data_IF_162533584375
#
_entry.id   IF_162533584375
#
_cell.length_a   1.000
_cell.length_b   1.000
_cell.length_c   1.000
_cell.angle_alpha   90.00
_cell.angle_beta   90.00
_cell.angle_gamma   90.00
#
_symmetry.space_group_name_H-M   'P 1'
#
loop_
_entity.id
_entity.type
_entity.pdbx_description
1 polymer ?
#
# COMPACT_ATOMS: atom_id res chain seq x y z
N UNK A 1 1.32 -8.25 19.87
CA UNK A 1 0.28 -9.20 19.26
C UNK A 1 1.14 -8.50 17.90
N UNK A 2 1.27 -9.42 16.45
CA UNK A 2 1.74 -9.21 15.19
C UNK A 2 1.03 -8.96 14.65
N UNK A 3 1.75 -7.60 13.25
CA UNK A 3 1.05 -6.93 12.34
C UNK A 3 -0.22 -7.93 11.32
N UNK A 4 0.10 -9.08 10.77
CA UNK A 4 -0.91 -10.03 10.43
C UNK A 4 -1.93 -10.25 11.10
N UNK A 5 -1.73 -10.29 12.26
CA UNK A 5 -3.07 -11.02 13.17
C UNK A 5 -3.61 -10.10 13.74
N UNK A 6 -3.17 -8.50 13.58
CA UNK A 6 -4.27 -7.63 13.56
C UNK A 6 -4.67 -7.15 12.03
N UNK A 7 -4.21 -7.10 11.06
CA UNK A 7 -4.66 -7.50 9.81
C UNK A 7 -5.78 -8.41 9.56
N UNK A 8 -6.00 -9.80 9.75
CA UNK A 8 -6.51 -10.80 10.21
C UNK A 8 -8.12 -10.44 10.94
N UNK A 9 -7.93 -9.68 11.72
CA UNK A 9 -8.58 -9.29 12.79
C UNK A 9 -9.59 -8.54 12.36
N UNK A 10 -9.56 -7.06 12.01
CA UNK A 10 -9.68 -5.96 11.47
C UNK A 10 -10.47 -6.60 10.39
N UNK A 11 -9.68 -7.42 9.22
CA UNK A 11 -11.06 -7.60 8.08
C UNK A 11 -12.04 -8.51 8.19
N UNK A 12 -12.19 -9.15 9.66
CA UNK A 12 -13.00 -9.85 9.85
C UNK A 12 -13.98 -9.39 10.85
N UNK A 13 -13.47 -8.38 11.55
CA UNK A 13 -14.67 -7.38 12.85
C UNK A 13 -14.15 -6.06 12.21
N UNK A 14 -16.00 -5.67 11.58
CA UNK A 14 -16.11 -4.29 11.81
C UNK A 14 -15.97 -3.84 13.04
N UNK A 15 -14.85 -2.75 13.18
CA UNK A 15 -14.63 -2.12 14.57
C UNK A 15 -14.61 -0.59 14.40
N UNK A 16 -15.48 -0.20 15.26
CA UNK A 16 -15.61 1.10 15.47
C UNK A 16 -14.71 1.48 16.75
N UNK A 17 -13.91 2.87 16.34
CA UNK A 17 -12.83 3.60 16.76
C UNK A 17 -13.32 3.12 18.59
N UNK A 18 -13.85 3.21 19.15
CA UNK A 18 -14.27 3.06 20.99
C UNK A 18 -13.94 1.46 21.25
N UNK A 19 -14.47 0.62 20.10
CA UNK A 19 -14.11 -0.85 20.16
C UNK A 19 -12.50 -0.56 19.83
N UNK A 20 -11.60 -0.30 18.80
CA UNK A 20 -10.61 -0.64 18.71
C UNK A 20 -9.65 -0.07 19.63
N UNK A 21 -9.71 1.21 20.64
CA UNK A 21 -9.16 1.63 21.46
C UNK A 21 -9.08 0.39 22.62
N UNK A 22 -10.36 -0.12 23.33
CA UNK A 22 -10.60 -1.15 24.17
C UNK A 22 -9.41 -2.35 23.63
N UNK A 23 -9.46 -2.93 22.77
CA UNK A 23 -8.74 -4.13 21.48
C UNK A 23 -7.54 -3.53 22.62
N UNK A 24 -6.68 -2.57 21.58
CA UNK A 24 -5.44 -2.25 21.98
C UNK A 24 -5.04 -2.34 22.89
N UNK A 25 -5.79 -1.67 24.22
CA UNK A 25 -5.70 -1.25 25.48
C UNK A 25 -5.58 -3.03 26.22
N UNK A 26 -6.67 -4.11 26.05
CA UNK A 26 -6.70 -5.38 26.23
C UNK A 26 -5.19 -6.19 25.57
N UNK A 27 -4.58 -5.64 24.74
CA UNK A 27 -3.53 -6.42 24.47
C UNK A 27 -2.51 -6.11 24.96
N UNK A 28 -2.21 -4.57 25.34
CA UNK A 28 -1.08 -3.92 26.40
C UNK A 28 0.24 -4.44 25.92
N UNK A 29 0.42 -4.57 24.72
CA UNK A 29 1.78 -5.45 23.76
C UNK A 29 2.27 -3.87 23.25
N UNK A 30 3.06 -4.06 22.65
CA UNK A 30 4.03 -2.79 21.36
C UNK A 30 3.67 -4.37 20.14
N UNK A 31 3.00 -3.28 19.08
CA UNK A 31 3.02 -4.57 17.79
C UNK A 31 4.15 -4.87 16.91
N UNK A 32 4.18 -5.70 16.73
CA UNK A 32 5.61 -6.48 16.21
C UNK A 32 4.95 -6.78 14.61
N UNK A 33 6.29 -6.35 13.70
CA UNK A 33 6.46 -6.25 12.51
C UNK A 33 6.99 -7.43 12.33
N UNK A 34 6.46 -8.29 11.84
CA UNK A 34 6.73 -10.02 11.67
C UNK A 34 7.38 -10.14 10.20
N UNK A 35 8.37 -10.86 10.63
CA UNK A 35 8.76 -11.01 9.88
C UNK A 35 8.00 -11.63 8.08
N UNK A 36 7.79 -11.25 7.08
CA UNK A 36 6.51 -11.15 6.00
C UNK A 36 6.52 -12.26 5.48
N UNK A 37 5.39 -13.23 5.60
CA UNK A 37 4.96 -14.76 5.37
C UNK A 37 5.55 -15.10 3.99
N UNK A 38 5.99 -16.43 3.85
CA UNK A 38 7.13 -16.84 2.88
C UNK A 38 6.21 -16.97 1.55
N UNK A 39 5.07 -16.94 1.67
CA UNK A 39 3.54 -17.63 0.56
C UNK A 39 3.49 -16.53 0.20
N UNK A 40 3.62 -15.16 0.93
CA UNK A 40 2.69 -13.64 0.05
C UNK A 40 3.38 -13.33 -1.26
N UNK A 41 2.35 -13.32 -2.16
CA UNK A 41 2.49 -13.12 -3.44
C UNK A 41 3.01 -11.49 -3.80
N UNK A 42 3.88 -11.84 -4.37
CA UNK A 42 4.48 -10.48 -5.16
C UNK A 42 4.36 -9.85 -6.23
N UNK A 43 4.41 -8.45 -6.56
CA UNK A 43 4.21 -7.83 -7.73
C UNK A 43 5.12 -8.21 -9.10
N UNK A 44 4.66 -8.53 -9.89
CA UNK A 44 5.69 -8.69 -11.44
C UNK A 44 6.01 -7.78 -11.96
N UNK A 45 6.50 -6.68 -11.16
CA UNK A 45 6.81 -4.91 -11.73
C UNK A 45 7.81 -5.15 -12.47
N UNK A 46 8.03 -5.10 -13.86
CA UNK A 46 9.33 -4.46 -14.27
C UNK A 46 10.46 -3.42 -13.77
N UNK A 47 11.68 -3.47 -13.32
CA UNK A 47 11.84 -2.80 -12.88
C UNK A 47 12.43 -1.94 -13.84
N UNK A 48 12.74 -0.45 -13.94
CA UNK A 48 12.95 0.72 -14.92
C UNK A 48 14.37 1.32 -13.83
N UNK A 49 15.84 0.95 -14.04
CA UNK A 49 16.54 1.71 -13.62
C UNK A 49 16.98 3.22 -13.32
N UNK A 50 16.29 3.48 -14.72
CA UNK A 50 16.29 5.07 -14.97
C UNK A 50 15.56 5.64 -14.64
N UNK A 51 13.96 4.84 -14.13
CA UNK A 51 13.21 6.01 -13.43
C UNK A 51 13.35 5.43 -11.57
N UNK A 52 14.00 6.87 -11.20
CA UNK A 52 14.06 6.76 -9.67
C UNK A 52 12.93 8.30 -9.56
N UNK A 53 11.81 7.97 -8.23
CA UNK A 53 10.99 9.11 -8.09
C UNK A 53 11.99 9.96 -6.48
N UNK A 54 12.77 10.96 -7.30
CA UNK A 54 13.18 11.78 -6.41
C UNK A 54 12.59 12.65 -5.77
N UNK A 55 11.11 12.98 -4.94
CA UNK A 55 10.82 13.70 -3.81
C UNK A 55 10.09 12.51 -3.08
N UNK A 56 10.27 10.81 -2.75
CA UNK A 56 10.28 9.91 -2.17
C UNK A 56 12.03 9.79 -1.73
N UNK A 57 12.90 9.82 -2.66
CA UNK A 57 13.98 9.44 -2.20
C UNK A 57 14.29 10.90 -1.07
N UNK A 58 13.96 12.10 -1.46
CA UNK A 58 14.42 13.23 -0.61
C UNK A 58 13.47 13.16 0.55
N UNK A 59 12.58 12.78 1.08
CA UNK A 59 11.47 12.52 1.85
C UNK A 59 11.87 11.68 2.78
N UNK A 60 12.46 10.77 2.73
CA UNK A 60 13.11 9.62 3.34
C UNK A 60 14.64 9.99 3.46
N UNK A 61 15.52 10.93 3.13
CA UNK A 61 16.46 10.98 3.20
C UNK A 61 16.58 12.44 4.36
N UNK A 62 15.37 13.17 3.99
CA UNK A 62 15.03 14.32 5.37
C UNK A 62 14.55 14.16 6.50
N UNK A 63 14.41 12.59 6.78
CA UNK A 63 13.66 12.23 7.72
C UNK A 63 14.62 12.29 9.21
N UNK A 64 14.33 13.00 9.97
CA UNK A 64 14.97 13.47 11.30
C UNK A 64 15.33 12.11 11.84
N UNK A 65 16.76 11.73 12.56
CA UNK A 65 16.84 10.46 13.01
C UNK A 65 16.13 10.72 14.91
N UNK A 66 15.51 9.55 15.72
CA UNK A 66 15.18 10.57 16.97
C UNK A 66 15.86 10.76 17.98
N UNK A 67 17.17 10.38 17.55
CA UNK A 67 18.63 10.85 18.26
C UNK A 67 18.24 12.21 17.93
N UNK A 68 17.86 13.21 18.62
CA UNK A 68 18.35 14.70 18.97
C UNK A 68 19.63 14.72 19.62
N UNK A 69 20.65 15.29 18.49
CA UNK A 69 21.95 15.81 19.03
C UNK A 69 21.99 17.21 20.63
N UNK A 70 21.13 17.65 20.80
CA UNK A 70 20.69 18.64 21.73
C UNK A 70 20.01 17.79 22.87
N UNK A 71 21.29 17.24 23.63
CA UNK A 71 21.57 16.75 24.58
C UNK A 71 21.41 17.47 25.67
N UNK A 72 21.14 19.14 25.89
CA UNK A 72 20.76 19.98 27.16
C UNK A 72 20.16 21.16 26.25
N UNK A 73 19.01 21.32 27.28
CA UNK A 73 17.81 22.59 27.16
C UNK A 73 18.51 22.61 26.23
N UNK A 74 17.82 23.04 24.93
CA UNK A 74 17.52 24.34 24.00
C UNK A 74 16.65 25.31 23.97
N UNK A 75 16.13 25.35 25.12
CA UNK A 75 15.67 26.72 25.87
C UNK A 75 14.06 26.80 24.58
N UNK A 76 14.07 26.59 23.74
CA UNK A 76 13.11 26.41 22.49
C UNK A 76 12.05 25.14 22.75
N UNK A 77 10.78 25.52 22.69
CA UNK A 77 9.64 24.58 22.49
C UNK A 77 9.87 23.82 21.05
N UNK A 78 10.10 22.49 21.17
CA UNK A 78 9.86 21.54 20.08
C UNK A 78 11.12 22.12 19.17
N UNK A 79 11.96 22.28 19.78
CA UNK A 79 13.44 22.26 18.99
C UNK A 79 14.53 20.68 18.51
N UNK A 80 13.38 19.86 18.63
CA UNK A 80 13.54 18.41 17.91
C UNK A 80 12.94 17.76 17.46
N UNK A 81 11.54 18.85 17.39
CA UNK A 81 10.28 18.32 16.21
C UNK A 81 9.36 17.53 17.21
N UNK A 82 7.95 18.04 16.68
CA UNK A 82 6.88 17.38 17.44
C UNK A 82 6.92 16.07 17.74
N UNK A 83 6.12 15.71 18.93
CA UNK A 83 6.29 13.85 19.03
C UNK A 83 5.69 13.17 17.55
N UNK A 84 4.75 13.73 16.76
CA UNK A 84 4.49 13.47 15.45
C UNK A 84 5.60 13.38 14.34
N UNK A 85 6.45 14.45 14.35
CA UNK A 85 7.48 14.23 13.51
C UNK A 85 8.15 13.45 13.83
N UNK A 86 8.93 13.03 15.18
CA UNK A 86 9.73 12.01 16.12
C UNK A 86 9.53 10.91 15.60
N UNK A 87 8.38 10.59 15.24
CA UNK A 87 7.73 9.26 14.96
C UNK A 87 7.15 8.94 13.38
N UNK A 88 7.86 9.71 12.45
CA UNK A 88 7.30 9.81 10.90
C UNK A 88 8.70 8.81 10.41
N UNK A 89 9.57 8.00 10.68
CA UNK A 89 10.07 6.84 10.60
C UNK A 89 9.01 5.54 10.64
N UNK A 90 8.82 5.65 11.65
CA UNK A 90 7.88 4.37 12.02
C UNK A 90 6.99 4.22 11.09
N UNK A 91 6.05 5.33 10.52
CA UNK A 91 5.51 5.02 9.41
C UNK A 91 5.17 5.09 8.39
N UNK A 92 6.79 5.87 7.67
CA UNK A 92 7.10 4.57 6.48
C UNK A 92 8.05 3.62 6.24
N UNK A 93 8.53 3.60 7.49
CA UNK A 93 9.20 1.65 7.99
C UNK A 93 7.74 0.98 7.47
N UNK A 94 6.58 0.80 8.40
CA UNK A 94 5.63 0.65 8.12
C UNK A 94 4.72 0.38 6.85
N UNK A 95 4.55 0.99 6.29
CA UNK A 95 4.57 1.05 4.65
C UNK A 95 4.75 0.32 3.82
N UNK A 96 6.19 0.50 3.88
CA UNK A 96 7.59 -0.78 3.44
C UNK A 96 6.65 -2.45 3.59
N UNK A 97 6.16 -2.22 4.79
CA UNK A 97 6.10 -3.92 5.14
C UNK A 97 4.14 -3.65 4.44
N UNK A 98 3.75 -3.18 4.21
CA UNK A 98 1.98 -2.39 3.80
C UNK A 98 2.11 -2.27 2.81
N UNK A 99 2.83 -2.12 1.63
CA UNK A 99 2.59 -1.71 0.13
C UNK A 99 2.03 -3.10 -0.27
N UNK A 100 0.91 -2.55 -0.79
CA UNK A 100 0.00 -3.56 -2.18
C UNK A 100 0.06 -2.56 -3.58
N UNK A 101 -0.16 -3.75 -4.13
CA UNK A 101 -0.11 -3.53 -6.04
C UNK A 101 -1.03 -2.09 -6.03
N UNK A 102 -0.54 -1.76 -7.14
CA UNK A 102 -1.57 -0.26 -7.49
C UNK A 102 -2.23 0.91 -6.12
N UNK A 103 -1.23 0.69 -5.10
CA UNK A 103 -1.33 1.57 -4.33
C UNK A 103 0.15 2.26 -4.49
N UNK A 104 0.32 3.49 -3.85
CA UNK A 104 1.03 5.01 -4.02
C UNK A 104 1.81 4.44 -2.71
N UNK A 105 2.92 4.64 -2.89
CA UNK A 105 3.77 4.64 -1.32
C UNK A 105 3.25 6.05 -0.51
N UNK A 106 3.18 7.19 -1.60
CA UNK A 106 2.84 8.43 -1.22
C UNK A 106 1.64 8.42 0.19
N UNK A 107 0.46 7.61 -0.83
CA UNK A 107 -1.04 7.85 -0.27
C UNK A 107 -0.96 6.95 1.03
N UNK A 108 -0.12 5.54 1.13
CA UNK A 108 -0.46 5.00 2.07
C UNK A 108 0.92 5.45 3.68
N UNK A 109 1.67 6.00 3.03
CA UNK A 109 2.03 7.07 4.31
C UNK A 109 1.26 8.19 5.12
N UNK A 110 0.21 8.86 4.07
CA UNK A 110 0.06 9.82 4.24
C UNK A 110 -1.58 9.16 5.71
N UNK A 111 -1.91 7.80 4.82
CA UNK A 111 -2.92 7.72 5.93
C UNK A 111 -2.35 7.10 7.73
N UNK A 112 -0.88 6.67 6.81
CA UNK A 112 -0.35 6.47 8.73
C UNK A 112 0.08 7.22 9.26
N UNK A 113 0.24 8.42 8.83
CA UNK A 113 0.69 9.33 9.77
C UNK A 113 -1.33 9.94 9.97
N UNK A 114 -2.53 9.59 9.32
CA UNK A 114 -3.40 9.98 9.76
C UNK A 114 -3.91 9.50 11.59
N UNK A 115 -3.40 8.04 11.16
CA UNK A 115 -3.16 6.88 12.40
C UNK A 115 -2.50 7.24 13.48
N UNK A 116 -0.85 8.38 13.39
CA UNK A 116 -0.16 8.46 14.07
C UNK A 116 -0.42 9.49 14.98
N UNK A 117 -1.47 10.88 14.13
CA UNK A 117 -2.05 11.88 14.57
C UNK A 117 -2.83 11.33 15.41
N UNK A 118 -4.00 10.54 15.17
CA UNK A 118 -5.31 10.14 15.84
C UNK A 118 -4.39 9.19 17.01
N UNK A 119 -3.69 8.55 16.98
CA UNK A 119 -2.87 8.13 18.64
C UNK A 119 -2.36 9.28 19.14
N UNK A 120 -1.57 10.36 18.46
CA UNK A 120 -1.48 11.51 19.80
C UNK A 120 -2.61 12.45 20.49
N UNK A 121 -3.34 12.11 19.77
CA UNK A 121 -4.51 12.94 19.99
C UNK A 121 -5.38 12.34 21.13
N UNK A 122 -5.30 10.93 21.17
CA UNK A 122 -5.91 9.88 22.01
C UNK A 122 -5.48 9.22 23.11
N UNK A 123 -3.85 9.74 23.44
CA UNK A 123 -2.68 8.90 24.51
C UNK A 123 -1.90 10.17 24.64
N UNK A 124 -2.93 10.81 25.95
CA UNK A 124 -1.79 12.15 26.48
C UNK A 124 -0.55 11.37 27.00
N UNK A 125 -0.54 10.42 27.65
CA UNK A 125 0.63 9.51 28.07
C UNK A 125 1.82 9.36 27.58
N UNK A 126 2.95 9.46 27.50
CA UNK A 126 4.10 8.85 26.05
C UNK A 126 4.40 7.66 26.39
N UNK A 127 4.17 6.62 27.26
CA UNK A 127 3.74 5.34 27.44
C UNK A 127 2.95 5.19 27.08
N UNK A 128 1.77 5.49 26.91
CA UNK A 128 0.40 4.59 26.06
C UNK A 128 0.94 4.89 24.85
N UNK A 129 1.22 6.52 24.43
CA UNK A 129 1.45 6.83 22.85
C UNK A 129 2.76 5.68 22.59
N UNK A 130 3.52 5.56 22.81
CA UNK A 130 4.60 4.56 22.33
C UNK A 130 4.23 3.18 22.43
N UNK A 131 3.44 2.55 23.01
CA UNK A 131 3.03 1.27 23.31
C UNK A 131 1.76 1.58 22.08
N UNK A 132 0.95 2.26 21.80
CA UNK A 132 -0.26 2.14 20.98
C UNK A 132 -0.24 3.03 19.52
N UNK A 133 0.94 3.51 19.54
CA UNK A 133 -0.02 4.32 18.32
C UNK A 133 0.95 3.38 16.57
N UNK A 134 1.55 2.53 17.35
CA UNK A 134 1.71 1.20 15.73
C UNK A 134 0.59 0.79 15.61
N UNK A 135 -0.30 0.62 16.50
CA UNK A 135 -1.73 -0.40 15.85
C UNK A 135 -2.76 1.01 15.20
N UNK A 136 -2.67 2.55 15.85
CA UNK A 136 -3.39 3.19 15.00
C UNK A 136 -3.11 3.54 13.75
N UNK A 137 -1.53 3.45 12.96
CA UNK A 137 -0.48 3.67 12.24
C UNK A 137 -1.34 2.51 10.86
N UNK A 138 -1.18 1.14 11.92
CA UNK A 138 -1.50 0.24 10.86
C UNK A 138 -2.93 0.22 10.79
N UNK A 139 -4.29 0.25 11.59
CA UNK A 139 -5.50 0.24 11.06
C UNK A 139 -5.83 1.71 9.88
N UNK A 140 -5.19 2.47 10.17
CA UNK A 140 -5.60 3.46 8.81
C UNK A 140 -5.25 3.28 7.20
N UNK A 141 -3.90 2.32 7.56
CA UNK A 141 -3.43 1.77 6.58
C UNK A 141 -4.12 0.35 5.70
N UNK A 142 -4.53 -0.07 6.73
CA UNK A 142 -5.68 -1.25 6.37
C UNK A 142 -6.69 -0.85 6.24
N UNK A 143 -7.49 0.21 6.44
CA UNK A 143 -8.55 1.04 5.94
C UNK A 143 -8.46 1.04 4.32
N UNK A 144 -7.36 1.96 4.39
CA UNK A 144 -7.03 2.55 2.62
C UNK A 144 -6.77 1.36 1.88
N UNK A 145 -5.91 0.25 2.36
CA UNK A 145 -5.65 -1.06 1.78
C UNK A 145 -7.49 -1.13 0.91
N UNK A 146 -8.02 -2.07 2.17
CA UNK A 146 -9.32 -1.92 1.52
C UNK A 146 -10.38 -1.17 1.11
N UNK A 147 -10.36 0.18 1.19
CA UNK A 147 -11.09 1.38 0.67
C UNK A 147 -10.62 1.30 -0.94
N UNK A 148 -9.56 0.79 -1.13
CA UNK A 148 -8.58 0.37 -2.44
C UNK A 148 -9.63 -0.12 -3.38
N UNK A 149 -9.21 -1.45 -2.81
CA UNK A 149 -9.85 -2.54 -3.18
C UNK A 149 -11.17 -2.64 -3.22
N UNK A 150 -12.03 -2.37 -3.17
CA UNK A 150 -13.32 -1.62 -2.97
C UNK A 150 -13.52 -0.29 -4.56
N UNK A 151 -12.69 0.09 -4.20
CA UNK A 151 -12.91 0.89 -5.59
C UNK A 151 -12.53 0.92 -6.73
N UNK A 152 -11.30 -0.20 -6.78
CA UNK A 152 -10.72 -0.74 -7.62
C UNK A 152 -12.33 -2.19 -8.35
N UNK A 153 -12.52 -2.81 -7.93
CA UNK A 153 -13.45 -3.29 -7.62
C UNK A 153 -15.12 -2.65 -8.45
N UNK A 154 -15.55 -1.53 -7.87
CA UNK A 154 -16.66 -0.94 -7.79
C UNK A 154 -16.02 -0.16 -9.39
N UNK A 155 -15.38 0.33 -9.38
CA UNK A 155 -14.60 1.25 -10.70
C UNK A 155 -14.55 0.24 -11.91
N UNK A 156 -14.01 -1.30 -12.03
CA UNK A 156 -14.24 -2.03 -13.25
C UNK A 156 -15.75 -2.59 -13.13
N UNK A 157 -16.36 -2.56 -12.08
CA UNK A 157 -17.96 -3.04 -12.27
C UNK A 157 -18.79 -1.80 -13.18
N UNK A 158 -18.38 -0.68 -12.51
CA UNK A 158 -19.04 0.50 -13.70
C UNK A 158 -18.14 0.63 -15.14
N UNK A 159 -17.54 0.14 -15.20
CA UNK A 159 -16.94 0.00 -16.78
C UNK A 159 -17.16 -1.07 -17.71
N UNK A 160 -17.60 -2.09 -16.65
CA UNK A 160 -18.01 -3.27 -17.17
C UNK A 160 -19.63 -2.93 -17.97
N UNK A 161 -20.61 -2.21 -17.19
CA UNK A 161 -21.98 -1.93 -17.15
C UNK A 161 -21.97 -1.01 -18.22
N UNK A 162 -21.01 -0.32 -18.23
CA UNK A 162 -20.85 0.94 -19.54
C UNK A 162 -20.17 0.62 -21.25
N UNK A 163 -19.76 -0.54 -20.90
CA UNK A 163 -19.13 -1.44 -21.88
C UNK A 163 -20.65 -2.35 -22.68
N UNK A 164 -21.50 -2.86 -21.86
CA UNK A 164 -22.38 -3.37 -21.97
C UNK A 164 -23.74 -2.98 -23.00
N UNK A 165 -23.91 -1.41 -22.07
CA UNK A 165 -24.78 -0.52 -22.70
C UNK A 165 -24.51 -0.01 -24.33
N UNK A 166 -23.16 0.38 -24.10
CA UNK A 166 -22.12 1.33 -25.35
C UNK A 166 -22.81 0.38 -27.12
N UNK A 167 -23.20 -0.99 -26.70
CA UNK A 167 -23.13 -2.20 -28.14
C UNK A 167 -24.73 -1.58 -28.44
N UNK A 168 -25.36 -0.89 -27.79
CA UNK A 168 -27.26 -0.62 -27.68
C UNK A 168 -27.18 -0.17 -28.92
N UNK A 169 -26.38 0.72 -29.74
CA UNK A 169 -26.64 2.13 -30.93
C UNK A 169 -26.25 1.85 -31.90
N UNK A 170 -25.84 0.43 -32.18
CA UNK A 170 -25.31 0.42 -33.75
C UNK A 170 -26.59 0.37 -34.92
N UNK A 171 -26.99 1.85 -35.32
CA UNK A 171 -27.87 2.01 -35.97
C UNK A 171 -27.38 1.56 -37.47
N UNK A 172 -27.40 0.66 -38.06
CA UNK A 172 -27.21 0.13 -39.62
C UNK A 172 -28.49 0.81 -40.30
N UNK A 173 -28.10 1.65 -41.07
CA UNK A 173 -28.84 1.71 -42.50
C UNK A 173 -29.11 0.81 -43.37
N UNK A 174 -29.77 -0.03 -43.52
CA UNK A 174 -29.97 -0.93 -44.92
C UNK A 174 -30.99 -1.10 -45.56
N UNK A 175 -30.91 -1.35 -46.96
CA UNK A 175 -32.34 -0.94 -47.55
C UNK A 175 -32.69 -2.55 -47.53
N UNK A 176 -32.49 -3.82 -47.77
CA UNK A 176 -33.06 -5.03 -48.37
C UNK A 176 -33.03 -6.13 -47.10
N UNK A 177 -34.46 -6.40 -47.45
CA UNK A 177 -35.38 -7.40 -46.33
C UNK A 177 -34.93 -8.70 -46.43
N UNK A 178 -34.09 -9.38 -47.12
CA UNK A 178 -33.47 -10.75 -46.99
C UNK A 178 -32.48 -11.29 -46.04
N UNK A 179 -31.73 -9.93 -45.85
CA UNK A 179 -30.27 -10.10 -45.01
C UNK A 179 -30.77 -9.85 -43.67
N UNK A 180 -31.92 -10.02 -43.43
CA UNK A 180 -32.58 -8.90 -42.04
C UNK A 180 -32.43 -10.24 -40.68
N UNK A 181 -32.78 -11.37 -40.93
CA UNK A 181 -33.35 -12.39 -39.76
C UNK A 181 -32.06 -13.05 -39.64
N UNK A 182 -30.85 -13.45 -40.83
CA UNK A 182 -29.97 -13.88 -40.57
C UNK A 182 -29.03 -12.65 -39.77
N UNK A 183 -29.11 -11.35 -39.62
CA UNK A 183 -28.35 -10.40 -39.42
C UNK A 183 -28.79 -9.78 -38.09
N UNK A 184 -29.82 -9.83 -37.68
CA UNK A 184 -30.52 -10.18 -36.40
C UNK A 184 -30.50 -10.85 -35.48
N UNK A 185 -29.90 -12.23 -36.11
CA UNK A 185 -29.64 -13.54 -35.49
C UNK A 185 -28.32 -13.34 -35.31
N UNK A 186 -27.34 -13.09 -35.88
CA UNK A 186 -26.09 -13.10 -35.54
C UNK A 186 -25.76 -11.12 -34.63
N UNK A 187 -26.52 -10.33 -34.74
CA UNK A 187 -26.16 -9.11 -33.77
C UNK A 187 -27.24 -9.51 -32.45
N UNK A 188 -27.32 -10.59 -32.06
CA UNK A 188 -28.08 -10.95 -31.34
C UNK A 188 -27.16 -12.18 -30.74
N UNK A 189 -26.69 -13.13 -30.96
CA UNK A 189 -25.19 -14.10 -30.97
C UNK A 189 -24.11 -13.44 -30.33
N UNK A 190 -23.82 -12.56 -31.30
CA UNK A 190 -22.92 -10.91 -30.90
C UNK A 190 -22.91 -10.61 -29.79
N UNK A 191 -24.01 -10.02 -29.45
CA UNK A 191 -24.60 -9.28 -28.20
C UNK A 191 -24.51 -10.24 -26.93
N UNK A 192 -24.85 -11.70 -27.34
CA UNK A 192 -24.95 -11.86 -25.89
C UNK A 192 -23.50 -12.77 -25.53
N UNK A 193 -22.64 -12.76 -26.47
CA UNK A 193 -20.80 -13.15 -26.13
C UNK A 193 -20.20 -12.32 -25.73
N UNK A 194 -20.50 -10.88 -26.16
CA UNK A 194 -19.66 -9.70 -25.51
C UNK A 194 -20.57 -9.34 -24.12
N UNK A 195 -21.64 -9.78 -23.70
CA UNK A 195 -22.19 -9.49 -22.21
C UNK A 195 -21.63 -10.97 -21.26
N UNK A 196 -21.28 -12.01 -22.15
CA UNK A 196 -20.76 -13.21 -21.12
C UNK A 196 -19.39 -12.97 -20.83
N UNK A 197 -18.14 -12.54 -21.73
CA UNK A 197 -17.07 -12.14 -22.05
C UNK A 197 -17.04 -10.95 -21.05
N UNK A 198 -17.76 -9.88 -20.75
CA UNK A 198 -17.61 -8.77 -19.61
C UNK A 198 -18.06 -9.36 -18.59
N UNK A 199 -18.86 -9.82 -18.12
CA UNK A 199 -19.13 -10.71 -16.60
C UNK A 199 -17.99 -11.72 -16.33
N UNK A 200 -17.48 -12.34 -17.74
CA UNK A 200 -16.27 -13.40 -16.72
C UNK A 200 -15.08 -12.39 -16.51
N UNK A 201 -14.72 -11.18 -17.27
CA UNK A 201 -14.18 -10.31 -16.66
C UNK A 201 -14.30 -9.36 -15.50
N UNK A 202 -15.63 -9.06 -15.22
CA UNK A 202 -15.70 -8.20 -14.06
C UNK A 202 -15.73 -9.42 -12.84
N UNK A 203 -16.31 -10.80 -13.05
CA UNK A 203 -15.79 -12.12 -11.89
C UNK A 203 -14.03 -11.92 -11.75
N UNK A 204 -13.42 -11.78 -13.15
CA UNK A 204 -11.42 -11.97 -12.63
C UNK A 204 -11.52 -10.26 -11.71
N UNK A 205 -11.78 -9.43 -12.35
CA UNK A 205 -11.69 -8.33 -11.62
C UNK A 205 -11.75 -8.14 -10.14
N UNK A 206 -13.38 -8.64 -9.95
CA UNK A 206 -13.68 -9.25 -8.37
C UNK A 206 -12.53 -9.99 -7.17
N UNK A 207 -12.07 -10.71 -8.35
CA UNK A 207 -11.31 -11.75 -7.76
C UNK A 207 -9.94 -10.95 -7.18
N UNK A 208 -9.28 -10.09 -8.50
CA UNK A 208 -7.72 -9.73 -8.32
C UNK A 208 -7.85 -8.47 -7.88
N UNK A 209 -9.06 -7.61 -7.47
CA UNK A 209 -8.78 -6.46 -6.62
C UNK A 209 -9.32 -6.92 -5.03
N UNK A 210 -9.66 -8.01 -5.05
CA UNK A 210 -9.45 -8.48 -3.45
C UNK A 210 -8.58 -8.20 -2.51
N UNK A 211 -9.57 -7.64 -1.39
CA UNK A 211 -8.05 -7.64 -0.31
C UNK A 211 -6.93 -8.43 -0.08
N UNK A 212 -7.76 -9.66 -0.11
CA UNK A 212 -6.69 -11.04 0.22
C UNK A 212 -5.94 -11.19 -0.82
N UNK A 213 -5.95 -10.44 -2.21
CA UNK A 213 -5.53 -10.97 -3.51
C UNK A 213 -4.31 -9.94 -3.52
N UNK A 214 -4.39 -8.94 -3.82
CA UNK A 214 -3.60 -8.39 -3.55
C UNK A 214 -2.30 -8.18 -3.19
N UNK A 215 -1.13 -8.39 -4.22
CA UNK A 215 0.09 -8.58 -4.24
C UNK A 215 1.17 -7.14 -3.63
N UNK A 216 2.02 -7.75 -2.89
CA UNK A 216 2.68 -6.85 -2.01
C UNK A 216 4.03 -6.42 -3.11
N UNK A 217 4.13 -5.07 -2.77
CA UNK A 217 5.22 -4.44 -4.13
C UNK A 217 6.58 -4.73 -3.99
N UNK A 218 6.91 -4.73 -2.33
CA UNK A 218 8.54 -5.23 -1.85
C UNK A 218 8.84 -6.16 -1.70
N UNK A 219 9.77 -6.98 -1.53
CA UNK A 219 10.33 -8.15 -1.20
C UNK A 219 10.68 -7.98 0.55
N UNK A 220 10.86 -9.19 1.12
CA UNK A 220 11.65 -8.65 2.89
C UNK A 220 13.07 -8.02 2.19
N UNK A 221 14.13 -8.80 1.71
CA UNK A 221 15.49 -8.12 0.95
C UNK A 221 15.35 -6.89 1.03
N UNK A 222 14.14 -6.49 0.06
CA UNK A 222 14.29 -4.85 -0.25
C UNK A 222 13.92 -4.00 0.88
N UNK A 223 12.83 -3.96 1.83
CA UNK A 223 12.64 -4.06 2.71
C UNK A 223 13.60 -3.44 3.75
N UNK A 224 14.70 -4.86 4.51
CA UNK A 224 15.70 -4.60 5.07
C UNK A 224 16.44 -3.73 4.31
N UNK A 225 16.97 -3.49 3.03
CA UNK A 225 17.86 -2.59 2.07
C UNK A 225 17.36 -0.93 2.89
N UNK A 226 16.25 -0.95 2.52
CA UNK A 226 15.48 0.50 2.67
C UNK A 226 15.85 0.71 4.11
N UNK A 227 15.39 -0.29 5.01
CA UNK A 227 15.19 0.07 6.76
C UNK A 227 16.80 0.55 7.28
N UNK A 228 17.52 -0.55 6.59
CA UNK A 228 19.02 -0.29 7.03
C UNK A 228 19.84 1.29 6.29
N UNK A 229 19.51 1.43 4.81
CA UNK A 229 19.99 2.29 3.97
C UNK A 229 19.52 4.20 4.53
N UNK A 230 17.80 4.11 4.78
CA UNK A 230 17.62 5.58 5.42
C UNK A 230 16.76 5.08 7.11
N UNK A 231 17.63 4.71 7.47
CA UNK A 231 17.52 4.33 8.92
C UNK A 231 15.79 4.42 9.52
N UNK A 232 15.31 3.45 8.88
CA UNK A 232 13.45 3.56 9.33
C UNK A 232 13.44 2.77 11.03
N UNK A 233 14.13 1.57 11.23
CA UNK A 233 13.89 0.88 12.50
C UNK A 233 14.33 1.25 13.57
N UNK A 234 14.96 2.53 14.05
CA UNK A 234 15.16 3.42 14.77
C UNK A 234 17.16 3.18 14.53
N UNK A 235 17.39 2.66 13.61
CA UNK A 235 18.63 2.75 13.46
C UNK A 235 18.64 3.90 12.51
N UNK A 236 20.35 4.57 12.72
CA UNK A 236 21.17 5.35 12.10
C UNK A 236 21.29 4.89 10.79
N UNK A 237 21.42 5.73 9.60
CA UNK A 237 21.56 5.35 7.89
C UNK A 237 23.07 4.87 7.86
N UNK A 238 22.91 3.65 7.33
CA UNK A 238 24.04 2.83 6.88
C UNK A 238 24.40 3.43 5.54
N UNK A 239 25.59 3.24 5.84
CA UNK A 239 27.09 2.86 3.96
C UNK A 239 26.13 1.20 3.18
N UNK A 240 27.07 1.68 2.32
CA UNK A 240 26.89 0.12 1.46
C UNK A 240 27.74 -0.53 2.27
N UNK A 241 28.47 -0.06 3.05
CA UNK A 241 29.94 -1.30 2.81
C UNK A 241 29.09 -1.86 4.60
N UNK A 242 28.58 -1.50 5.33
CA UNK A 242 27.73 -1.67 6.78
C UNK A 242 26.59 -3.36 6.33
N UNK A 243 25.66 -2.59 4.87
CA UNK A 243 24.78 -3.26 4.82
C UNK A 243 24.95 -4.38 4.77
N UNK A 244 26.14 -4.78 3.60
CA UNK A 244 27.00 -5.47 2.74
C UNK A 244 27.34 -6.29 3.85
N UNK A 245 28.35 -6.19 5.35
CA UNK A 245 28.45 -6.65 6.17
C UNK A 245 26.98 -7.39 6.82
N UNK A 246 26.32 -6.86 7.07
CA UNK A 246 25.05 -7.29 7.89
C UNK A 246 24.32 -8.16 7.12
N UNK A 247 23.73 -7.74 6.16
CA UNK A 247 22.94 -8.43 4.74
C UNK A 247 23.67 -9.95 4.13
N UNK A 248 24.92 -9.89 4.22
CA UNK A 248 26.25 -10.67 3.47
C UNK A 248 25.60 -10.63 1.97
N UNK A 249 25.08 -9.78 1.45
CA UNK A 249 24.66 -8.79 0.19
C UNK A 249 25.91 -8.03 -0.43
N UNK A 250 26.73 -8.30 -1.88
CA UNK A 250 27.57 -8.05 -2.32
C UNK A 250 26.83 -6.34 -3.03
N UNK A 251 27.71 -5.39 -2.98
CA UNK A 251 27.82 -3.83 -3.06
C UNK A 251 27.01 -4.25 -4.38
N UNK A 252 27.29 -4.35 -5.46
CA UNK A 252 26.77 -4.58 -6.50
C UNK A 252 25.32 -4.66 -6.67
N UNK A 253 25.07 -5.95 -5.65
CA UNK A 253 23.49 -6.59 -5.71
C UNK A 253 22.84 -5.51 -4.81
N UNK A 254 23.35 -4.50 -3.84
CA UNK A 254 22.80 -3.80 -2.98
C UNK A 254 22.15 -2.44 -3.61
N UNK A 255 23.10 -2.01 -4.43
CA UNK A 255 22.50 -1.09 -5.45
C UNK A 255 21.40 -1.20 -6.74
N UNK A 256 21.41 -2.15 -6.80
CA UNK A 256 20.06 -2.72 -7.53
C UNK A 256 18.94 -3.13 -6.83
N UNK A 257 19.08 -3.72 -5.50
CA UNK A 257 17.91 -4.25 -4.84
C UNK A 257 17.76 -2.74 -4.21
N UNK A 258 18.53 -1.62 -3.96
CA UNK A 258 17.72 -0.43 -3.75
C UNK A 258 17.09 0.31 -4.37
N UNK A 259 17.82 0.56 -5.94
CA UNK A 259 17.08 0.74 -7.41
C UNK A 259 15.79 0.52 -7.47
N UNK A 260 15.62 -0.95 -7.54
CA UNK A 260 14.78 -1.60 -7.83
C UNK A 260 13.76 -1.26 -6.50
N UNK A 261 13.72 -1.38 -5.71
CA UNK A 261 13.05 -0.83 -4.19
C UNK A 261 12.20 0.78 -4.50
N UNK A 262 13.04 1.21 -4.99
CA UNK A 262 13.55 2.10 -4.85
C UNK A 262 11.84 2.90 -6.19
N UNK A 263 12.47 2.47 -7.18
CA UNK A 263 11.32 1.98 -8.45
C UNK A 263 9.83 1.88 -7.95
N UNK A 264 9.85 0.84 -6.91
CA UNK A 264 8.58 -0.07 -6.22
C UNK A 264 8.23 1.07 -5.12
N UNK A 265 8.68 2.15 -4.91
CA UNK A 265 8.20 3.09 -3.67
C UNK A 265 7.25 3.90 -5.04
N UNK A 266 7.93 4.40 -6.21
CA UNK A 266 7.58 5.24 -7.02
C UNK A 266 6.10 5.28 -7.40
N UNK A 267 5.40 6.23 -8.00
CA UNK A 267 4.25 5.99 -8.19
C UNK A 267 4.27 5.82 -9.54
N UNK A 268 3.88 4.54 -10.17
CA UNK A 268 3.79 3.98 -11.37
C UNK A 268 2.44 4.46 -11.95
N UNK A 269 2.17 5.01 -12.73
CA UNK A 269 1.00 5.70 -13.02
C UNK A 269 0.11 4.02 -13.63
N UNK A 270 -1.02 4.73 -13.03
CA UNK A 270 -2.17 3.29 -13.13
C UNK A 270 -2.95 2.81 -14.30
N UNK A 271 -1.21 2.32 -14.89
CA UNK A 271 -1.50 1.07 -15.67
C UNK A 271 -2.13 0.13 -15.46
N UNK A 272 -3.95 0.15 -15.61
CA UNK A 272 -4.67 -0.91 -15.60
C UNK A 272 -4.40 -1.86 -16.67
N UNK A 273 -3.38 -2.93 -16.85
CA UNK A 273 -3.16 -3.91 -17.39
C UNK A 273 -4.04 -5.29 -17.00
N UNK A 274 -5.00 -5.55 -17.86
CA UNK A 274 -6.30 -6.20 -17.30
C UNK A 274 -5.48 -7.57 -18.26
#
# INVERSE_FOLDING_TARGET
>A
MKLLSLEKYLLKNDINDDEFKKLVIEISEKLELEALPEDRKLTDEEIDYEYIDFLIAETLESLKDDICKCEVECGVPDCCGTRVEKNLKKVYEMALYMLRDGISYEDLTQEGIIGLIKAHELFEDDKDFKLYKDYYIAREMFNYINNYANYRKSAFKDYAENEIHKDSHLKVSLKDRNKEEELKNLEKENKEKHIEEMKHLEQRAETLFDYLNLKYRLSEREIEVLVLYYGLDGHKKKTFSEISEITKIEDDSLDKILKGAMFKLSNVDEKVEL
#
